data_IF_447129131674
#
_entry.id   IF_447129131674
#
_cell.length_a   1.000
_cell.length_b   1.000
_cell.length_c   1.000
_cell.angle_alpha   90.00
_cell.angle_beta   90.00
_cell.angle_gamma   90.00
#
_symmetry.space_group_name_H-M   'P 1'
#
loop_
_entity.id
_entity.type
_entity.pdbx_description
1 polymer ?
#
# COMPACT_ATOMS: atom_id res chain seq x y z
N UNK A 1 35.94 16.37 33.82
CA UNK A 1 35.13 16.74 33.04
C UNK A 1 34.55 15.46 32.39
N UNK A 2 33.35 15.13 32.06
CA UNK A 2 32.71 13.91 31.86
C UNK A 2 32.31 14.22 29.74
N UNK A 3 32.87 13.51 28.99
CA UNK A 3 32.31 14.13 28.06
C UNK A 3 31.04 14.31 27.22
N UNK A 4 31.07 15.46 26.55
CA UNK A 4 29.55 15.18 25.92
C UNK A 4 29.15 14.22 24.77
N UNK A 5 27.83 14.37 24.63
CA UNK A 5 27.42 13.71 24.04
C UNK A 5 27.72 13.51 22.28
N UNK A 6 28.35 14.83 21.90
CA UNK A 6 29.10 14.82 20.67
C UNK A 6 30.62 14.67 20.79
N UNK A 7 31.36 14.23 21.63
CA UNK A 7 32.87 13.93 22.02
C UNK A 7 32.62 12.30 22.04
N UNK A 8 31.83 11.88 22.48
CA UNK A 8 31.61 10.36 22.73
C UNK A 8 31.33 10.64 21.20
N UNK A 9 30.76 10.58 20.76
CA UNK A 9 30.25 9.92 19.14
C UNK A 9 31.70 10.37 18.39
N UNK A 10 32.13 11.46 18.35
CA UNK A 10 33.47 11.66 17.55
C UNK A 10 34.53 10.19 18.10
N UNK A 11 34.32 10.11 19.35
CA UNK A 11 35.69 9.12 19.62
C UNK A 11 35.10 7.63 19.40
N UNK A 12 33.49 7.54 19.12
CA UNK A 12 33.26 6.60 18.50
C UNK A 12 33.48 5.87 17.66
N UNK A 13 33.67 7.00 16.20
CA UNK A 13 33.85 7.01 15.20
C UNK A 13 35.20 6.93 14.60
N UNK A 14 36.06 7.54 15.53
CA UNK A 14 37.67 6.94 15.54
C UNK A 14 37.98 5.38 15.54
N UNK A 15 37.26 4.93 16.30
CA UNK A 15 37.35 3.46 16.11
C UNK A 15 36.65 2.20 15.40
N UNK A 16 35.73 2.68 14.87
CA UNK A 16 34.84 1.85 14.06
C UNK A 16 35.28 2.12 12.50
N UNK A 17 34.99 1.37 11.34
CA UNK A 17 34.72 1.45 9.97
C UNK A 17 33.98 1.99 9.83
N UNK A 18 34.19 2.93 8.71
CA UNK A 18 32.99 4.00 7.96
C UNK A 18 33.32 3.82 6.11
N UNK A 19 32.15 3.52 6.21
CA UNK A 19 31.89 3.51 4.41
C UNK A 19 30.96 4.49 3.60
N UNK A 20 31.31 4.62 2.36
CA UNK A 20 30.95 5.83 1.57
C UNK A 20 29.39 5.02 0.87
N UNK A 21 28.47 6.07 0.91
CA UNK A 21 27.27 5.19 -0.18
C UNK A 21 27.64 5.05 -1.22
N UNK A 22 28.64 5.73 -2.02
CA UNK A 22 28.89 5.30 -3.74
C UNK A 22 29.31 3.56 -3.02
N UNK A 23 30.52 3.54 -2.36
CA UNK A 23 30.94 1.98 -2.39
C UNK A 23 29.66 1.11 -1.84
N UNK A 24 29.07 1.44 -1.33
CA UNK A 24 27.59 0.61 -0.83
C UNK A 24 26.70 0.32 -1.79
N UNK A 25 26.31 1.91 -2.72
CA UNK A 25 25.82 1.22 -4.13
C UNK A 25 26.41 0.88 -4.92
N UNK A 26 27.65 0.51 -5.65
CA UNK A 26 28.48 0.07 -6.45
C UNK A 26 28.42 -1.11 -5.51
N UNK A 27 28.76 -1.19 -4.68
CA UNK A 27 28.77 -3.22 -4.42
C UNK A 27 27.75 -4.20 -4.77
N UNK A 28 26.50 -3.64 -5.16
CA UNK A 28 25.24 -4.19 -5.86
C UNK A 28 25.51 -4.58 -7.16
N UNK A 29 26.73 -4.20 -8.05
CA UNK A 29 26.89 -4.09 -9.86
C UNK A 29 28.15 -4.58 -9.85
N UNK A 30 29.17 -5.12 -9.50
CA UNK A 30 30.19 -5.37 -9.37
C UNK A 30 30.69 -6.98 -8.92
N UNK A 31 30.30 -7.92 -9.79
CA UNK A 31 30.35 -9.55 -9.56
C UNK A 31 31.43 -10.08 -8.85
N UNK A 32 31.85 -9.52 -8.15
CA UNK A 32 33.31 -10.46 -7.30
C UNK A 32 33.66 -10.14 -5.67
N UNK A 33 32.36 -9.14 -4.97
CA UNK A 33 32.37 -9.31 -3.50
C UNK A 33 30.98 -9.80 -2.90
N UNK A 34 31.10 -10.25 -2.40
CA UNK A 34 29.40 -10.73 -1.29
C UNK A 34 29.31 -9.12 -0.83
N UNK A 35 27.28 -8.84 -0.96
CA UNK A 35 26.82 -7.53 -0.91
C UNK A 35 26.61 -7.67 0.35
N UNK A 36 26.80 -6.62 1.16
CA UNK A 36 26.79 -5.96 2.58
C UNK A 36 25.37 -6.00 3.09
N UNK A 37 25.52 -6.72 3.89
CA UNK A 37 23.63 -6.50 4.94
C UNK A 37 23.48 -5.09 5.16
N UNK A 38 22.69 -4.66 4.28
CA UNK A 38 22.37 -3.49 4.91
C UNK A 38 21.25 -3.02 6.21
N UNK A 39 21.66 -2.86 7.45
CA UNK A 39 20.61 -2.15 8.59
C UNK A 39 20.42 -1.05 8.47
N UNK A 40 18.99 -0.76 8.55
CA UNK A 40 18.41 0.62 9.02
C UNK A 40 18.03 0.63 10.60
N UNK A 41 18.62 1.35 11.24
CA UNK A 41 18.70 1.52 12.17
C UNK A 41 17.72 2.85 13.53
N UNK A 42 17.03 3.34 12.23
CA UNK A 42 15.73 4.43 12.29
C UNK A 42 14.93 4.07 13.22
N UNK A 43 14.02 4.66 13.30
CA UNK A 43 13.18 4.36 14.18
C UNK A 43 12.30 4.11 13.22
N UNK A 44 11.01 3.42 13.67
CA UNK A 44 9.70 2.90 12.59
C UNK A 44 9.02 3.89 11.36
N UNK A 45 9.12 5.14 11.76
CA UNK A 45 8.28 6.17 11.07
C UNK A 45 9.04 6.56 10.25
N UNK A 46 10.60 6.72 10.59
CA UNK A 46 11.46 6.82 9.16
C UNK A 46 11.70 5.75 8.32
N UNK A 47 11.93 4.72 8.85
CA UNK A 47 11.84 3.64 7.41
C UNK A 47 10.59 3.39 6.58
N UNK A 48 9.15 3.64 7.34
CA UNK A 48 8.09 4.00 6.61
C UNK A 48 8.27 5.22 5.77
N UNK A 49 8.24 6.15 5.69
CA UNK A 49 8.87 7.48 5.36
C UNK A 49 10.17 6.89 4.15
N UNK A 50 10.86 6.36 4.22
CA UNK A 50 11.22 5.68 2.64
C UNK A 50 13.15 5.01 3.70
N UNK A 51 13.52 3.89 2.76
CA UNK A 51 14.57 3.45 3.51
C UNK A 51 15.79 2.82 2.31
N UNK A 52 17.17 2.25 2.61
CA UNK A 52 17.44 2.02 1.36
C UNK A 52 16.92 0.48 0.75
N UNK A 53 16.46 0.32 -0.54
CA UNK A 53 16.56 -1.14 -1.15
C UNK A 53 17.13 -2.39 -0.65
N UNK A 54 16.09 -3.15 0.04
CA UNK A 54 16.96 -4.54 0.29
C UNK A 54 17.33 -4.58 1.76
N UNK A 55 17.20 -3.34 2.69
CA UNK A 55 17.41 -3.59 3.62
C UNK A 55 16.79 -4.23 4.42
N UNK A 56 17.39 -4.28 5.77
CA UNK A 56 16.37 -4.94 7.37
C UNK A 56 16.16 -3.82 8.29
N UNK A 57 15.49 -3.71 9.06
CA UNK A 57 15.36 -2.62 9.38
C UNK A 57 15.39 -3.42 11.14
N UNK A 58 15.87 -2.96 12.00
CA UNK A 58 16.49 -3.20 13.23
C UNK A 58 16.71 -1.63 14.41
N UNK A 59 15.70 -1.23 14.82
CA UNK A 59 16.10 0.06 15.33
C UNK A 59 16.83 -0.02 16.43
N UNK A 60 17.71 1.10 16.76
CA UNK A 60 18.55 0.90 17.43
C UNK A 60 18.43 0.44 18.97
N UNK A 61 17.02 0.90 19.53
CA UNK A 61 16.81 0.85 20.96
C UNK A 61 16.53 -0.92 21.02
N UNK A 62 16.65 -1.47 20.13
CA UNK A 62 16.14 -2.99 19.87
C UNK A 62 17.38 -4.00 19.52
N UNK A 63 18.27 -3.38 19.17
CA UNK A 63 19.46 -4.00 18.24
C UNK A 63 20.05 -5.06 19.01
N UNK A 64 20.31 -4.81 20.08
CA UNK A 64 21.44 -5.94 21.04
C UNK A 64 19.94 -7.33 20.43
N UNK A 65 18.89 -6.99 20.89
CA UNK A 65 17.90 -8.34 21.38
C UNK A 65 17.58 -9.13 19.94
N UNK A 66 17.49 -7.73 18.62
CA UNK A 66 16.84 -8.34 17.40
C UNK A 66 18.08 -8.39 16.32
N UNK A 67 19.36 -7.87 16.31
CA UNK A 67 20.48 -8.11 15.49
C UNK A 67 20.24 -10.11 14.59
N UNK A 68 20.65 -10.43 15.78
CA UNK A 68 20.88 -11.99 15.20
C UNK A 68 19.92 -12.78 14.03
N UNK A 69 18.41 -11.80 14.75
CA UNK A 69 17.46 -12.53 13.38
C UNK A 69 17.70 -12.10 12.08
N UNK A 70 18.42 -11.04 12.07
CA UNK A 70 18.74 -10.24 10.64
C UNK A 70 20.02 -10.55 10.29
N UNK A 71 21.12 -10.70 11.24
CA UNK A 71 22.19 -11.05 10.58
C UNK A 71 22.88 -12.59 11.47
N UNK A 72 22.46 -13.79 11.35
CA UNK A 72 22.66 -14.55 11.91
C UNK A 72 24.49 -14.83 12.22
N UNK A 73 24.98 -15.02 10.60
CA UNK A 73 26.53 -14.87 10.21
C UNK A 73 27.24 -13.73 10.78
N UNK A 74 28.01 -13.83 12.15
CA UNK A 74 28.78 -12.74 12.35
C UNK A 74 29.56 -12.47 11.79
N UNK A 75 30.38 -13.04 10.87
CA UNK A 75 31.41 -13.02 9.78
C UNK A 75 31.23 -12.08 8.45
N UNK A 76 29.54 -11.93 8.32
CA UNK A 76 28.75 -11.30 7.07
C UNK A 76 29.22 -10.16 7.18
N UNK A 77 29.51 -9.00 5.96
CA UNK A 77 29.72 -7.90 5.62
C UNK A 77 28.73 -7.22 6.46
N UNK A 78 28.46 -6.54 7.20
CA UNK A 78 27.19 -5.20 7.48
C UNK A 78 27.42 -4.38 7.79
N UNK A 79 26.76 -3.59 7.29
CA UNK A 79 26.58 -2.24 7.11
C UNK A 79 25.08 -0.74 7.44
N UNK A 80 25.73 -0.73 8.21
CA UNK A 80 24.56 0.02 9.77
C UNK A 80 24.34 1.73 8.66
N UNK A 81 23.41 1.74 8.93
CA UNK A 81 23.15 3.12 9.08
C UNK A 81 21.79 3.94 9.17
N UNK A 82 21.62 4.99 9.92
CA UNK A 82 20.67 6.09 10.46
C UNK A 82 20.55 7.10 9.43
N UNK A 83 19.54 8.59 9.93
CA UNK A 83 19.50 9.55 9.16
C UNK A 83 21.03 10.42 8.75
N UNK A 84 21.96 10.65 9.79
CA UNK A 84 23.22 10.96 9.04
C UNK A 84 24.47 10.62 9.90
N UNK A 85 24.22 9.45 10.01
CA UNK A 85 25.44 8.49 10.60
C UNK A 85 26.07 8.46 12.40
N UNK A 86 25.50 8.99 12.72
CA UNK A 86 25.44 9.02 14.23
C UNK A 86 24.87 8.00 14.92
N UNK A 87 23.65 7.36 14.50
CA UNK A 87 23.03 6.45 15.35
C UNK A 87 23.56 5.17 15.62
N UNK A 88 24.18 5.03 14.02
CA UNK A 88 24.68 4.19 12.83
C UNK A 88 25.70 3.97 13.61
N UNK A 89 26.85 4.64 14.01
CA UNK A 89 28.37 4.94 14.21
C UNK A 89 28.23 3.84 15.85
N UNK A 90 27.21 4.60 16.93
CA UNK A 90 26.97 3.67 17.75
C UNK A 90 26.51 2.58 18.09
N UNK A 91 25.58 1.85 16.84
CA UNK A 91 25.44 0.64 16.65
C UNK A 91 26.72 -0.09 16.70
N UNK A 92 27.19 0.41 15.29
CA UNK A 92 28.62 -0.51 14.76
C UNK A 92 29.09 -0.60 15.65
N UNK A 93 29.86 0.04 17.28
CA UNK A 93 30.67 -0.42 17.95
C UNK A 93 30.03 -1.01 18.92
N UNK A 94 28.47 -1.14 19.25
CA UNK A 94 27.79 -2.21 19.97
C UNK A 94 27.91 -3.48 19.14
N UNK A 95 28.14 -3.69 17.71
CA UNK A 95 27.91 -5.15 17.49
C UNK A 95 29.51 -5.23 17.31
N UNK A 96 30.51 -4.73 17.11
CA UNK A 96 31.78 -5.14 17.19
C UNK A 96 32.46 -5.14 18.70
N UNK A 97 32.12 -3.98 19.12
CA UNK A 97 32.80 -4.85 20.74
C UNK A 97 31.97 -5.53 22.04
N UNK A 98 30.65 -5.26 22.01
CA UNK A 98 30.19 -6.04 22.68
C UNK A 98 29.13 -7.07 22.12
N UNK A 99 28.91 -7.61 20.85
CA UNK A 99 28.02 -8.77 20.13
C UNK A 99 29.08 -9.75 19.20
N UNK A 100 30.94 -9.26 19.29
CA UNK A 100 31.53 -10.04 18.90
C UNK A 100 31.96 -10.07 16.52
N UNK A 101 30.40 -8.99 16.21
CA UNK A 101 30.12 -9.05 14.60
C UNK A 101 32.20 -8.62 14.03
N UNK A 102 32.31 -9.36 13.09
CA UNK A 102 33.78 -9.64 12.74
C UNK A 102 33.76 -7.97 11.44
N UNK A 103 32.65 -8.10 10.77
CA UNK A 103 33.01 -7.22 9.77
C UNK A 103 31.89 -6.11 9.47
N UNK A 104 31.68 -4.99 10.20
CA UNK A 104 31.02 -4.01 10.65
C UNK A 104 31.37 -3.05 10.31
N UNK A 105 30.64 -1.84 9.36
CA UNK A 105 30.40 -0.56 8.68
C UNK A 105 29.84 0.64 9.16
N UNK A 106 29.88 1.62 9.66
CA UNK A 106 28.54 2.75 9.62
C UNK A 106 28.50 3.30 8.54
N UNK A 107 27.56 3.20 7.73
CA UNK A 107 27.72 4.09 5.99
C UNK A 107 27.57 5.84 6.81
N UNK A 108 28.78 6.70 5.97
CA UNK A 108 29.00 8.04 6.31
C UNK A 108 28.14 8.82 5.90
N UNK A 109 27.19 10.40 6.21
CA UNK A 109 26.21 10.91 6.06
C UNK A 109 24.70 10.05 6.18
N UNK A 110 24.87 8.68 6.68
CA UNK A 110 22.96 7.56 6.84
C UNK A 110 22.37 7.68 5.17
N UNK A 111 21.44 7.78 5.57
CA UNK A 111 20.13 7.68 4.16
C UNK A 111 20.01 9.24 3.64
N UNK A 112 20.67 10.57 4.65
CA UNK A 112 21.03 11.86 4.09
C UNK A 112 21.47 11.95 2.88
N UNK A 113 22.84 11.29 3.02
CA UNK A 113 23.50 11.54 2.34
C UNK A 113 23.48 10.56 0.93
N UNK A 114 22.70 9.48 1.12
CA UNK A 114 22.31 8.39 0.11
C UNK A 114 21.47 9.18 -1.29
N UNK A 115 19.91 10.06 -0.12
CA UNK A 115 19.11 10.99 -0.83
C UNK A 115 19.94 11.87 -1.93
N UNK A 116 20.97 12.67 -1.16
CA UNK A 116 21.84 13.43 -1.71
C UNK A 116 22.39 13.52 -3.39
N UNK A 117 22.87 11.78 -3.02
CA UNK A 117 23.42 11.48 -4.22
C UNK A 117 22.40 10.93 -5.28
N UNK A 118 21.19 11.09 -4.76
CA UNK A 118 20.18 10.71 -6.16
C UNK A 118 20.46 8.81 -6.01
N UNK A 119 20.40 8.34 -5.03
CA UNK A 119 20.48 6.82 -5.12
C UNK A 119 19.22 6.07 -4.25
N UNK A 120 18.38 4.77 -5.08
CA UNK A 120 16.82 4.98 -4.36
C UNK A 120 17.21 4.47 -3.54
N UNK A 121 15.79 5.06 -3.32
CA UNK A 121 15.13 4.37 -2.00
C UNK A 121 13.73 3.78 -1.89
N UNK A 122 13.40 2.70 -1.35
CA UNK A 122 11.93 2.04 -1.48
C UNK A 122 11.26 2.43 -0.30
N UNK A 123 10.15 3.27 -0.23
CA UNK A 123 9.02 3.48 0.16
C UNK A 123 8.37 2.29 1.31
N UNK A 124 8.10 1.92 2.04
CA UNK A 124 7.44 0.60 2.18
C UNK A 124 5.62 1.15 1.64
N UNK A 125 5.15 0.28 1.43
CA UNK A 125 3.38 0.77 1.24
C UNK A 125 2.80 0.63 2.52
N UNK A 126 3.03 1.69 2.93
CA UNK A 126 2.68 2.12 4.66
C UNK A 126 1.27 2.61 4.97
N UNK A 127 0.25 1.96 5.70
CA UNK A 127 -0.94 2.44 5.62
C UNK A 127 -0.87 3.91 6.69
N UNK A 128 -1.81 4.72 6.30
CA UNK A 128 -1.85 5.86 7.60
C UNK A 128 -2.59 5.52 8.49
N UNK A 129 -2.08 6.09 9.87
CA UNK A 129 -2.84 6.04 11.09
C UNK A 129 -4.20 5.56 11.01
N UNK A 130 -4.99 6.77 10.52
CA UNK A 130 -6.01 6.65 10.06
C UNK A 130 -6.77 5.08 9.34
N UNK A 131 -5.82 4.81 8.33
CA UNK A 131 -6.37 3.75 7.33
C UNK A 131 -5.59 2.05 8.41
N UNK A 132 -4.64 2.36 9.13
CA UNK A 132 -4.99 1.39 10.04
C UNK A 132 -5.42 1.24 11.36
N UNK A 133 -6.15 2.29 11.33
CA UNK A 133 -7.41 2.13 12.85
C UNK A 133 -8.52 1.57 11.77
N UNK A 134 -9.21 1.95 10.79
CA UNK A 134 -10.17 1.87 9.98
C UNK A 134 -10.00 0.14 9.37
N UNK A 135 -9.21 -0.63 8.80
CA UNK A 135 -8.87 -1.66 8.68
C UNK A 135 -8.27 -2.74 9.45
N UNK A 136 -7.83 -2.34 10.75
CA UNK A 136 -7.63 -3.01 11.67
C UNK A 136 -8.48 -4.60 12.07
N UNK A 137 -9.37 -4.62 11.31
CA UNK A 137 -9.46 -6.10 11.69
C UNK A 137 -9.40 -7.28 9.86
N UNK A 138 -8.93 -6.14 9.35
CA UNK A 138 -8.52 -6.94 7.46
C UNK A 138 -7.24 -6.93 7.98
N UNK A 139 -6.57 -6.34 8.83
CA UNK A 139 -4.62 -6.88 8.63
C UNK A 139 -4.38 -7.89 9.93
N UNK A 140 -5.55 -8.38 10.48
CA UNK A 140 -5.27 -9.33 10.84
C UNK A 140 -6.22 -10.69 10.46
N UNK A 141 -6.55 -10.85 9.86
CA UNK A 141 -6.72 -11.70 7.92
C UNK A 141 -5.61 -12.54 7.66
N UNK A 142 -5.06 -13.33 7.83
CA UNK A 142 -4.15 -13.69 7.19
C UNK A 142 -3.55 -14.18 5.61
N UNK A 143 -4.93 -14.13 5.03
CA UNK A 143 -5.19 -14.16 3.74
C UNK A 143 -5.56 -12.83 3.00
N UNK A 144 -5.90 -11.52 3.79
CA UNK A 144 -5.55 -10.29 3.50
C UNK A 144 -4.34 -9.66 4.23
N UNK A 145 -4.29 -9.34 5.28
CA UNK A 145 -2.86 -8.27 5.70
C UNK A 145 -2.63 -7.44 5.62
N UNK A 146 -1.32 -6.59 5.75
CA UNK A 146 -1.00 -5.71 5.11
C UNK A 146 -1.04 -5.83 3.71
N UNK A 147 -0.69 -6.58 3.18
CA UNK A 147 -0.09 -6.42 1.44
C UNK A 147 -1.87 -6.68 0.88
N UNK A 148 -2.54 -7.66 1.00
CA UNK A 148 -3.46 -7.57 0.56
C UNK A 148 -4.91 -6.77 0.85
N UNK A 149 -4.38 -5.96 2.17
CA UNK A 149 -5.43 -4.38 2.11
C UNK A 149 -4.81 -3.03 1.48
N UNK A 150 -3.17 -3.38 1.13
CA UNK A 150 -3.31 -2.56 0.31
C UNK A 150 -3.20 -2.59 -1.14
N UNK A 151 -3.37 -4.03 -1.64
CA UNK A 151 -4.04 -3.85 -3.41
C UNK A 151 -5.18 -3.83 -3.28
N UNK A 152 -6.45 -3.78 -2.33
CA UNK A 152 -7.66 -3.29 -1.94
C UNK A 152 -7.72 -1.54 -2.30
N UNK A 153 -6.79 -0.97 -1.45
CA UNK A 153 -6.62 0.24 -1.60
C UNK A 153 -5.74 0.90 -3.13
N UNK A 154 -5.67 0.04 -3.89
CA UNK A 154 -4.88 0.37 -5.09
C UNK A 154 -5.75 0.12 -6.33
N UNK A 155 -6.89 -0.84 -5.90
CA UNK A 155 -7.76 -1.60 -7.12
C UNK A 155 -8.54 -0.75 -7.33
N UNK A 156 -9.33 -0.46 -8.20
CA UNK A 156 -10.26 -0.29 -9.44
C UNK A 156 -11.23 -1.13 -9.60
N UNK A 157 -12.05 -0.66 -8.98
CA UNK A 157 -13.59 -1.93 -9.19
C UNK A 157 -14.66 -0.85 -9.89
N UNK A 158 -15.22 -1.38 -11.37
CA UNK A 158 -16.15 -0.81 -11.42
C UNK A 158 -17.64 -1.34 -11.76
N UNK A 159 -18.89 -0.74 -11.07
CA UNK A 159 -20.25 -1.07 -10.87
C UNK A 159 -20.49 -0.89 -12.16
N UNK A 160 -21.36 -1.81 -12.42
CA UNK A 160 -22.68 -1.79 -13.32
C UNK A 160 -24.02 -1.55 -12.91
N UNK A 161 -24.52 -0.43 -12.39
CA UNK A 161 -25.82 -0.53 -11.71
C UNK A 161 -25.38 -0.12 -10.55
N UNK A 162 -26.08 1.17 -9.92
CA UNK A 162 -26.56 1.55 -8.62
C UNK A 162 -27.62 0.60 -7.99
N UNK A 163 -28.20 -0.59 -8.44
CA UNK A 163 -30.00 -1.03 -8.31
C UNK A 163 -29.79 -2.27 -6.91
N UNK A 164 -29.85 -3.04 -6.81
CA UNK A 164 -30.25 -4.20 -6.17
C UNK A 164 -29.41 -5.07 -5.65
N UNK A 165 -28.13 -4.90 -7.03
CA UNK A 165 -26.98 -5.56 -6.98
C UNK A 165 -25.95 -5.09 -6.61
N UNK A 166 -25.63 -3.90 -6.89
CA UNK A 166 -25.01 -2.75 -7.44
C UNK A 166 -24.59 -1.91 -5.65
N UNK A 167 -26.05 -1.95 -5.11
CA UNK A 167 -26.16 -1.23 -3.46
C UNK A 167 -25.53 -2.12 -2.84
N UNK A 168 -25.71 -2.96 -2.53
CA UNK A 168 -24.40 -3.86 -1.21
C UNK A 168 -23.16 -4.22 -1.60
N UNK A 169 -22.82 -4.47 -3.05
CA UNK A 169 -21.38 -4.47 -3.45
C UNK A 169 -20.75 -3.39 -3.31
N UNK A 170 -21.09 -2.26 -3.67
CA UNK A 170 -20.72 -0.90 -3.38
C UNK A 170 -20.60 -0.66 -2.30
N UNK A 171 -21.69 -0.50 -0.99
CA UNK A 171 -21.28 -0.34 0.35
C UNK A 171 -20.09 -1.18 1.16
N UNK A 172 -20.16 -2.63 0.35
CA UNK A 172 -19.16 -3.53 1.23
C UNK A 172 -17.57 -3.37 0.47
N UNK A 173 -17.85 -3.35 -0.69
CA UNK A 173 -16.04 -2.89 -1.22
C UNK A 173 -16.06 -1.32 -0.61
N UNK A 174 -16.74 -0.12 -0.85
CA UNK A 174 -16.29 0.75 0.03
C UNK A 174 -15.60 0.39 1.29
N UNK A 175 -16.37 -0.29 2.21
CA UNK A 175 -16.25 -0.04 3.45
C UNK A 175 -14.39 -1.39 3.57
N UNK A 176 -14.44 -2.02 2.54
CA UNK A 176 -13.04 -2.69 2.62
C UNK A 176 -11.67 -2.18 2.05
N UNK A 177 -12.35 -0.89 1.56
CA UNK A 177 -11.34 0.23 1.33
C UNK A 177 -10.67 -0.48 -0.41
N UNK A 178 -11.84 -0.51 -0.85
CA UNK A 178 -11.43 -0.48 -2.43
C UNK A 178 -11.17 0.90 -2.47
N UNK A 179 -10.01 1.37 -3.33
CA UNK A 179 -9.24 2.28 -3.55
C UNK A 179 -10.43 3.34 -4.64
N UNK A 180 -10.52 3.07 -5.78
CA UNK A 180 -11.64 3.70 -6.65
C UNK A 180 -12.52 2.74 -6.99
N UNK A 181 -13.77 3.41 -7.28
CA UNK A 181 -14.91 2.26 -7.53
C UNK A 181 -16.00 3.43 -8.81
N UNK A 182 -15.68 3.06 -9.55
CA UNK A 182 -16.72 3.32 -10.91
C UNK A 182 -18.11 2.80 -10.90
N UNK A 183 -18.87 3.49 -11.41
CA UNK A 183 -20.44 3.41 -10.76
C UNK A 183 -20.69 3.90 -12.40
N UNK A 184 -21.33 2.93 -13.04
CA UNK A 184 -22.42 3.11 -14.12
C UNK A 184 -24.04 3.53 -14.02
N UNK A 185 -24.53 4.25 -14.27
CA UNK A 185 -26.30 3.95 -13.70
C UNK A 185 -27.16 5.66 -14.05
N UNK A 186 -27.56 5.16 -15.62
CA UNK A 186 -28.69 6.50 -16.07
C UNK A 186 -29.79 6.74 -15.31
N UNK A 187 -30.19 5.89 -14.12
CA UNK A 187 -31.72 6.16 -13.69
C UNK A 187 -31.37 7.54 -12.42
N UNK A 188 -32.64 7.73 -11.91
CA UNK A 188 -32.73 8.32 -10.78
C UNK A 188 -33.06 7.31 -9.70
N UNK A 189 -33.15 7.96 -8.49
CA UNK A 189 -33.86 7.30 -7.08
C UNK A 189 -34.72 7.10 -7.20
N UNK A 190 -35.77 6.11 -6.87
CA UNK A 190 -37.17 6.04 -6.62
C UNK A 190 -37.40 5.39 -5.53
N UNK A 191 -38.70 5.61 -5.22
CA UNK A 191 -39.33 5.11 -4.21
C UNK A 191 -39.79 4.09 -4.59
N UNK A 192 -40.22 2.96 -5.29
CA UNK A 192 -40.42 1.45 -5.68
C UNK A 192 -39.48 0.99 -5.07
N UNK A 193 -38.00 1.40 -5.84
CA UNK A 193 -36.84 1.09 -5.51
C UNK A 193 -36.37 1.03 -4.41
N UNK A 194 -36.64 1.62 -3.23
CA UNK A 194 -36.07 1.31 -1.95
C UNK A 194 -35.91 0.32 -1.25
N UNK A 195 -36.84 -0.56 -1.42
CA UNK A 195 -37.31 -1.49 -0.65
C UNK A 195 -35.93 -2.62 -0.94
N UNK A 196 -35.22 -2.97 -2.05
CA UNK A 196 -33.74 -3.42 -2.15
C UNK A 196 -32.47 -2.78 -2.59
N UNK A 197 -32.72 -1.51 -3.04
CA UNK A 197 -31.22 -0.50 -2.91
C UNK A 197 -30.83 0.25 -2.02
N UNK A 198 -30.35 -0.96 -0.97
CA UNK A 198 -29.96 -0.30 0.55
C UNK A 198 -29.13 1.41 -0.04
N UNK A 199 -28.39 1.36 -1.07
CA UNK A 199 -27.58 2.24 -0.92
C UNK A 199 -28.12 3.72 -0.90
N UNK A 200 -29.27 3.82 -1.30
CA UNK A 200 -30.15 4.78 -1.94
C UNK A 200 -31.29 5.04 -0.12
N UNK A 201 -31.57 6.51 -0.40
CA UNK A 201 -32.39 6.44 0.73
C UNK A 201 -33.24 7.35 0.50
N UNK A 202 -34.89 7.86 1.17
CA UNK A 202 -35.69 8.44 1.10
C UNK A 202 -35.55 9.68 0.69
N UNK A 203 -34.64 10.70 1.45
CA UNK A 203 -34.01 11.78 0.93
C UNK A 203 -33.54 11.87 -0.46
N UNK A 204 -33.03 10.60 -0.77
CA UNK A 204 -32.17 10.65 -2.39
C UNK A 204 -33.49 11.09 -3.29
N UNK A 205 -34.53 10.79 -3.33
CA UNK A 205 -35.56 10.05 -4.09
C UNK A 205 -35.43 11.47 -5.16
N UNK A 206 -35.34 10.97 -6.95
CA UNK A 206 -35.44 12.19 -7.97
C UNK A 206 -33.84 12.98 -8.06
N UNK A 207 -33.11 11.78 -7.10
CA UNK A 207 -31.24 12.77 -7.21
C UNK A 207 -30.82 11.25 -8.31
N UNK A 208 -29.75 11.48 -9.06
CA UNK A 208 -29.27 10.24 -10.23
C UNK A 208 -28.43 8.94 -9.07
N UNK A 209 -28.71 8.25 -9.32
CA UNK A 209 -28.48 7.37 -8.55
C UNK A 209 -27.05 7.66 -7.91
N UNK A 210 -26.07 7.55 -9.38
CA UNK A 210 -24.49 7.82 -9.04
C UNK A 210 -24.04 9.21 -8.31
N UNK A 211 -24.76 10.06 -7.81
CA UNK A 211 -24.74 10.85 -6.68
C UNK A 211 -25.46 10.55 -5.80
N UNK A 212 -26.06 9.83 -5.42
CA UNK A 212 -26.72 8.89 -4.39
C UNK A 212 -25.99 8.49 -3.94
N UNK A 213 -25.22 7.30 -4.83
CA UNK A 213 -24.50 5.91 -3.92
C UNK A 213 -23.25 6.87 -3.79
N UNK A 214 -22.32 7.78 -4.47
CA UNK A 214 -21.20 8.53 -3.71
C UNK A 214 -21.54 8.73 -2.56
N UNK A 215 -22.47 9.69 -2.44
CA UNK A 215 -23.09 10.29 -0.66
C UNK A 215 -22.87 9.28 0.17
N UNK A 216 -23.48 7.89 -0.51
CA UNK A 216 -23.19 6.97 1.13
C UNK A 216 -21.56 6.16 0.87
N UNK A 217 -21.09 6.16 -0.16
CA UNK A 217 -19.87 5.60 -0.37
C UNK A 217 -18.58 6.47 0.59
N UNK A 218 -18.50 7.67 0.82
CA UNK A 218 -18.37 8.72 1.26
C UNK A 218 -18.72 8.75 2.77
N UNK A 219 -20.36 8.37 2.90
CA UNK A 219 -20.57 8.18 4.45
C UNK A 219 -19.44 7.13 5.16
N UNK A 220 -19.15 6.23 4.87
CA UNK A 220 -18.70 5.09 4.63
C UNK A 220 -17.36 5.21 5.37
N UNK A 221 -17.00 5.67 4.04
CA UNK A 221 -15.41 5.85 3.64
C UNK A 221 -14.88 6.67 2.53
N UNK A 222 -14.72 7.70 3.46
CA UNK A 222 -14.37 9.31 2.62
C UNK A 222 -12.80 8.93 1.91
N UNK A 223 -12.26 8.31 2.14
CA UNK A 223 -10.83 7.24 1.05
C UNK A 223 -11.12 7.37 0.27
N UNK A 224 -12.31 6.75 -0.49
CA UNK A 224 -12.94 6.05 -1.59
C UNK A 224 -12.98 6.77 -3.28
N UNK A 225 -12.25 6.99 -4.11
CA UNK A 225 -12.57 7.83 -4.68
C UNK A 225 -14.10 7.22 -6.05
N UNK A 226 -14.55 8.27 -6.13
CA UNK A 226 -15.73 7.78 -6.92
C UNK A 226 -15.66 8.10 -8.03
N UNK A 227 -15.16 7.18 -8.78
CA UNK A 227 -16.06 7.93 -10.20
C UNK A 227 -17.30 8.00 -11.33
N UNK A 228 -18.18 8.82 -11.55
CA UNK A 228 -19.78 8.53 -12.09
C UNK A 228 -19.72 8.68 -13.40
N UNK A 229 -20.58 7.76 -13.56
CA UNK A 229 -20.73 7.84 -15.55
C UNK A 229 -22.50 7.41 -15.22
N UNK A 230 -23.01 8.44 -15.16
CA UNK A 230 -24.40 9.07 -15.35
C UNK A 230 -24.80 8.45 -17.11
N UNK A 231 -24.53 7.54 -17.68
CA UNK A 231 -24.96 6.81 -19.05
C UNK A 231 -25.46 5.56 -18.74
N UNK A 232 -25.94 5.34 -19.83
CA UNK A 232 -26.55 3.96 -20.27
C UNK A 232 -25.14 3.41 -21.11
N UNK A 233 -24.73 1.84 -20.15
CA UNK A 233 -23.52 1.36 -20.99
C UNK A 233 -23.87 0.85 -22.87
N UNK A 234 -23.32 1.57 -23.37
CA UNK A 234 -23.54 0.83 -24.74
C UNK A 234 -22.76 0.69 -25.59
N UNK A 235 -22.63 0.12 -27.09
CA UNK A 235 -21.14 0.03 -27.87
C UNK A 235 -20.87 1.30 -28.22
N UNK A 236 -21.32 2.12 -27.67
CA UNK A 236 -19.97 3.59 -28.54
C UNK A 236 -19.74 4.04 -27.35
N UNK A 237 -19.78 3.48 -25.54
CA UNK A 237 -18.87 3.62 -24.55
C UNK A 237 -18.36 2.68 -24.29
N UNK A 238 -18.62 1.62 -24.15
CA UNK A 238 -18.47 0.31 -23.03
C UNK A 238 -17.15 0.47 -23.21
N UNK A 239 -16.33 0.04 -24.18
CA UNK A 239 -14.36 0.53 -24.05
C UNK A 239 -13.99 1.31 -23.28
N UNK A 240 -14.29 2.36 -23.90
CA UNK A 240 -13.88 3.77 -22.97
C UNK A 240 -14.00 3.63 -21.35
N UNK A 241 -15.39 3.55 -20.97
CA UNK A 241 -15.60 3.36 -19.42
C UNK A 241 -14.94 2.05 -18.98
N UNK A 242 -14.85 0.76 -19.43
CA UNK A 242 -14.03 -0.24 -18.82
C UNK A 242 -12.70 -0.34 -18.59
N UNK A 243 -12.40 0.69 -19.45
CA UNK A 243 -10.62 0.53 -19.46
C UNK A 243 -9.54 1.05 -18.40
N UNK A 244 -9.13 0.41 -18.09
CA UNK A 244 -8.04 0.67 -16.84
C UNK A 244 -8.99 0.28 -15.43
N UNK A 245 -9.91 -0.40 -15.38
CA UNK A 245 -10.90 -0.88 -14.16
C UNK A 245 -9.41 -2.61 -13.97
N UNK A 246 -10.07 -2.74 -12.56
CA UNK A 246 -9.14 -4.28 -12.34
C UNK A 246 -10.04 -5.16 -12.41
N UNK A 247 -11.02 -4.60 -12.07
CA UNK A 247 -12.39 -6.13 -11.87
C UNK A 247 -13.94 -5.16 -11.96
N UNK A 248 -14.72 -6.10 -13.06
CA UNK A 248 -16.02 -5.64 -13.41
C UNK A 248 -17.12 -6.26 -12.60
N UNK A 249 -17.85 -5.24 -11.87
CA UNK A 249 -19.03 -6.41 -11.03
C UNK A 249 -20.77 -5.79 -11.87
N UNK A 250 -21.19 -7.13 -12.51
CA UNK A 250 -22.29 -6.87 -13.43
C UNK A 250 -23.48 -7.14 -12.43
N UNK A 251 -24.12 -5.95 -12.50
CA UNK A 251 -25.19 -5.78 -11.65
C UNK A 251 -26.62 -5.41 -12.51
N UNK A 252 -26.22 -5.19 -14.15
CA UNK A 252 -27.45 -5.14 -15.12
C UNK A 252 -28.38 -6.18 -15.26
N UNK A 253 -29.67 -5.93 -15.38
CA UNK A 253 -30.59 -6.69 -15.59
C UNK A 253 -31.17 -7.08 -17.27
N UNK A 254 -30.65 -6.64 -17.76
CA UNK A 254 -31.02 -6.92 -19.23
C UNK A 254 -29.77 -7.88 -20.09
N UNK A 255 -29.96 -8.71 -20.89
CA UNK A 255 -29.13 -9.58 -21.86
C UNK A 255 -28.33 -8.87 -22.45
N UNK A 256 -29.01 -7.64 -23.31
CA UNK A 256 -28.01 -6.90 -24.05
C UNK A 256 -26.73 -6.50 -24.12
N UNK A 257 -27.75 -6.04 -22.85
CA UNK A 257 -26.04 -5.21 -21.93
C UNK A 257 -24.57 -6.20 -21.46
N UNK A 258 -25.22 -7.62 -20.76
CA UNK A 258 -24.21 -8.65 -20.62
C UNK A 258 -23.41 -9.11 -21.63
N UNK A 259 -24.26 -9.25 -22.80
CA UNK A 259 -23.34 -10.10 -23.97
C UNK A 259 -22.63 -8.73 -24.17
N UNK A 260 -22.96 -7.45 -24.75
CA UNK A 260 -21.84 -6.67 -24.90
C UNK A 260 -20.47 -6.23 -23.77
N UNK A 261 -20.75 -6.50 -22.58
CA UNK A 261 -20.10 -6.66 -21.26
C UNK A 261 -18.95 -7.66 -21.82
N UNK A 262 -19.18 -8.44 -22.23
CA UNK A 262 -18.71 -10.01 -21.91
C UNK A 262 -17.71 -9.87 -23.39
N UNK A 263 -18.08 -9.33 -24.25
CA UNK A 263 -17.33 -9.56 -25.82
C UNK A 263 -16.58 -8.02 -25.67
N UNK A 264 -16.66 -7.38 -24.68
CA UNK A 264 -15.47 -5.97 -24.92
C UNK A 264 -14.73 -6.42 -23.03
N UNK A 265 -15.04 -7.85 -22.31
CA UNK A 265 -13.90 -7.65 -21.11
C UNK A 265 -13.04 -8.65 -21.43
N UNK A 266 -13.70 -9.82 -22.51
CA UNK A 266 -12.68 -10.73 -23.18
C UNK A 266 -11.65 -10.15 -23.97
N UNK A 267 -12.07 -8.61 -24.69
CA UNK A 267 -10.77 -8.21 -25.74
C UNK A 267 -9.91 -7.58 -24.15
N UNK A 268 -10.28 -6.92 -23.54
CA UNK A 268 -9.50 -6.34 -22.64
C UNK A 268 -8.80 -7.28 -21.42
N UNK A 269 -8.54 -8.86 -21.33
CA UNK A 269 -8.97 -9.63 -20.14
C UNK A 269 -9.39 -9.02 -18.88
N UNK A 270 -10.35 -8.33 -18.73
CA UNK A 270 -10.86 -7.21 -17.55
C UNK A 270 -11.76 -8.73 -16.54
N UNK A 271 -11.86 -9.37 -15.80
CA UNK A 271 -12.53 -10.42 -14.66
C UNK A 271 -13.75 -10.09 -14.92
N UNK A 272 -14.32 -10.16 -15.35
CA UNK A 272 -15.89 -10.12 -14.37
C UNK A 272 -16.94 -11.03 -13.65
N UNK A 273 -17.14 -10.20 -12.43
CA UNK A 273 -18.09 -10.73 -11.03
C UNK A 273 -19.90 -10.46 -11.82
N UNK A 274 -20.27 -11.88 -12.31
CA UNK A 274 -21.73 -11.38 -12.80
C UNK A 274 -22.39 -11.60 -12.29
N UNK A 275 -23.82 -11.37 -11.57
CA UNK A 275 -24.67 -12.15 -10.93
C UNK A 275 -26.23 -11.11 -11.35
N UNK A 276 -27.40 -12.01 -11.54
CA UNK A 276 -28.96 -12.24 -11.63
C UNK A 276 -29.85 -12.52 -10.73
N UNK A 277 -30.57 -12.00 -10.54
CA UNK A 277 -31.49 -12.35 -9.21
C UNK A 277 -33.23 -12.64 -10.23
N UNK A 278 -33.97 -13.79 -10.44
CA UNK A 278 -35.53 -13.67 -10.53
C UNK A 278 -36.47 -13.75 -9.57
N UNK A 279 -36.86 -13.17 -8.88
CA UNK A 279 -37.77 -13.65 -7.50
C UNK A 279 -37.42 -14.11 -7.13
N UNK A 280 -36.95 -15.52 -6.13
CA UNK A 280 -36.50 -15.74 -4.91
C UNK A 280 -34.93 -16.85 -5.26
N UNK A 281 -35.17 -16.46 -6.51
CA UNK A 281 -33.57 -17.78 -7.27
C UNK A 281 -32.33 -16.14 -7.71
N UNK A 282 -31.50 -16.69 -7.66
CA UNK A 282 -29.64 -15.83 -8.05
C UNK A 282 -28.91 -16.40 -7.95
#
# INVERSE_FOLDING_TARGET
MSPSGAEVIRQIKSQIDEVDPSEVNSAGSNGNGSRPVLIDVRESEEWDAGHIPGAKHVPRGYLESRIEGAVPDRSQRVVLYCASGNRSALAAHTLTDMLGYENVESMTGGITLWKDRGYDVEVPKSLSKEQRERYSRHLLVPEIGLEGQTKLLEAKVLLLGAGGLGSPTALYLAAAGVGTLGIVDDDDVDLSNLQRQVIHTTDGIGTPKVDSAERAIHAINPGVNVVKYQTRLDASNVMEIIEGYDVIVDGVDNFPTRYLLNDATVRLDIPVVSASILGFDG
#
